data_IF_424289737869
#
_entry.id   IF_424289737869
#
_cell.length_a   1.000
_cell.length_b   1.000
_cell.length_c   1.000
_cell.angle_alpha   90.00
_cell.angle_beta   90.00
_cell.angle_gamma   90.00
#
_symmetry.space_group_name_H-M   'P 1'
#
loop_
_entity.id
_entity.type
_entity.pdbx_description
1 polymer ?
#
# COMPACT_ATOMS: atom_id res chain seq x y z
N UNK A 1 20.40 -19.84 4.51
CA UNK A 1 19.77 -20.58 3.84
C UNK A 1 18.46 -20.21 2.48
N UNK A 2 19.12 -20.44 1.20
CA UNK A 2 18.63 -20.54 0.12
C UNK A 2 16.89 -21.03 0.32
N UNK A 3 16.09 -20.27 0.37
CA UNK A 3 14.84 -21.00 0.23
C UNK A 3 14.87 -21.70 -1.81
N UNK A 4 14.72 -22.53 -2.01
CA UNK A 4 15.05 -22.93 -3.43
C UNK A 4 13.32 -22.58 -3.51
N UNK A 5 12.97 -22.13 -4.61
CA UNK A 5 11.99 -21.91 -5.27
C UNK A 5 11.20 -23.64 -5.40
N UNK A 6 9.89 -23.86 -5.14
CA UNK A 6 9.26 -25.03 -5.68
C UNK A 6 8.47 -24.93 -6.75
N UNK A 7 8.91 -24.97 -8.26
CA UNK A 7 8.61 -25.00 -9.14
C UNK A 7 6.73 -25.06 -9.21
N UNK A 8 6.02 -25.67 -8.33
CA UNK A 8 4.75 -26.21 -8.54
C UNK A 8 4.18 -24.94 -7.39
N UNK A 9 4.48 -23.81 -6.97
CA UNK A 9 3.90 -23.37 -6.01
C UNK A 9 4.03 -21.92 -6.89
N UNK A 10 2.45 -20.84 -6.92
CA UNK A 10 2.74 -19.93 -7.52
C UNK A 10 3.86 -18.88 -7.16
N UNK A 11 4.29 -17.93 -8.03
CA UNK A 11 5.23 -16.78 -7.65
C UNK A 11 4.92 -15.53 -6.36
N UNK A 12 5.47 -15.18 -5.85
CA UNK A 12 5.31 -14.83 -4.81
C UNK A 12 4.74 -12.96 -5.36
N UNK A 13 3.64 -12.22 -4.65
CA UNK A 13 3.92 -11.39 -5.15
C UNK A 13 5.04 -10.11 -4.79
N UNK A 14 5.91 -10.53 -3.91
CA UNK A 14 7.12 -9.59 -4.16
C UNK A 14 8.23 -10.29 -3.80
N UNK A 15 8.91 -10.44 -4.47
CA UNK A 15 10.48 -11.11 -3.90
C UNK A 15 11.49 -10.16 -4.05
N UNK A 16 12.15 -10.16 -2.77
CA UNK A 16 13.28 -8.61 -2.05
C UNK A 16 14.17 -9.18 -1.90
N UNK A 17 15.83 -9.74 -2.90
CA UNK A 17 16.59 -9.96 -2.07
C UNK A 17 17.87 -9.08 -1.81
N UNK A 18 17.98 -8.82 -0.67
CA UNK A 18 19.36 -7.86 -0.49
C UNK A 18 19.20 -6.22 -0.86
N UNK A 19 18.12 -6.01 -1.57
CA UNK A 19 17.76 -4.63 -1.91
C UNK A 19 17.97 -3.54 -1.03
N UNK A 20 19.13 -2.53 -1.73
CA UNK A 20 19.63 -1.58 -0.96
C UNK A 20 19.46 -0.32 -1.60
N UNK A 21 18.83 0.77 -1.50
CA UNK A 21 18.59 2.04 -2.02
C UNK A 21 19.11 3.18 -1.89
N UNK A 22 20.27 4.21 -2.32
CA UNK A 22 20.28 5.01 -1.89
C UNK A 22 19.34 6.48 -2.34
N UNK A 23 19.74 7.27 -1.95
CA UNK A 23 19.42 8.79 -2.10
C UNK A 23 20.38 9.79 -2.05
N UNK A 24 20.58 10.20 -2.79
CA UNK A 24 21.93 10.94 -3.25
C UNK A 24 23.45 9.93 -2.14
N UNK A 25 24.41 10.35 -1.13
CA UNK A 25 24.86 9.80 -0.45
C UNK A 25 25.12 8.71 0.84
N UNK A 26 23.29 9.11 0.87
CA UNK A 26 22.81 7.98 2.08
C UNK A 26 21.45 6.97 1.35
N UNK A 27 22.44 6.02 2.38
CA UNK A 27 21.57 5.11 2.28
C UNK A 27 20.30 5.12 2.99
N UNK A 28 19.14 4.78 2.16
CA UNK A 28 18.05 4.76 2.78
C UNK A 28 17.29 3.40 3.08
N UNK A 29 17.57 2.70 2.08
CA UNK A 29 16.89 0.82 2.43
C UNK A 29 18.70 0.09 2.68
N UNK A 30 18.80 -0.96 3.04
CA UNK A 30 19.87 -1.17 3.67
C UNK A 30 19.62 -2.88 3.70
N UNK A 31 19.77 -3.66 2.58
CA UNK A 31 19.72 -4.97 2.30
C UNK A 31 18.81 -5.84 2.77
N UNK A 32 17.42 -5.40 2.55
CA UNK A 32 16.30 -5.72 2.54
C UNK A 32 16.05 -6.70 1.75
N UNK A 33 15.37 -8.29 2.68
CA UNK A 33 14.76 -9.15 2.34
C UNK A 33 13.65 -9.56 2.45
N UNK A 34 12.35 -9.58 1.95
CA UNK A 34 11.42 -9.35 1.79
C UNK A 34 10.37 -10.18 0.93
N UNK A 35 10.11 -11.02 1.48
CA UNK A 35 8.94 -12.12 0.17
C UNK A 35 7.12 -12.34 0.97
N UNK A 36 6.41 -11.42 0.42
CA UNK A 36 5.50 -11.53 -0.08
C UNK A 36 4.58 -12.67 -0.72
N UNK A 37 3.54 -13.31 0.01
CA UNK A 37 3.07 -13.81 -1.23
C UNK A 37 1.50 -13.42 -1.54
N UNK A 38 0.87 -14.10 -2.63
CA UNK A 38 -0.35 -13.75 -3.63
C UNK A 38 -1.62 -13.72 -2.43
N UNK A 39 -2.54 -12.76 -2.30
CA UNK A 39 -3.19 -12.26 -1.46
C UNK A 39 -3.20 -12.73 0.27
N UNK A 40 -1.44 -12.29 0.44
CA UNK A 40 -0.99 -12.27 2.13
C UNK A 40 -2.06 -10.87 2.38
N UNK A 41 -1.75 -10.77 3.35
CA UNK A 41 -2.06 -9.12 4.25
C UNK A 41 -0.78 -8.99 5.13
N UNK A 42 -0.07 -7.44 4.91
CA UNK A 42 1.45 -7.53 5.67
C UNK A 42 0.78 -5.68 5.99
N UNK A 43 1.27 -5.51 6.98
CA UNK A 43 1.89 -4.46 7.48
C UNK A 43 3.38 -4.27 7.72
N UNK A 44 3.89 -3.23 6.90
CA UNK A 44 4.90 -2.69 7.49
C UNK A 44 5.34 -1.33 8.44
N UNK A 45 5.48 -1.34 9.99
CA UNK A 45 5.11 -0.93 10.85
C UNK A 45 6.76 -0.21 11.28
N UNK A 46 6.96 1.44 11.22
CA UNK A 46 7.78 2.29 12.04
C UNK A 46 8.13 3.28 12.42
N UNK A 47 8.95 4.15 12.49
CA UNK A 47 8.99 5.18 12.74
C UNK A 47 8.66 6.32 11.27
N UNK A 48 8.86 7.64 11.20
CA UNK A 48 8.69 8.41 10.44
C UNK A 48 10.21 8.33 10.09
N UNK A 49 10.45 8.52 8.48
CA UNK A 49 12.06 8.50 7.97
C UNK A 49 12.65 7.17 7.96
N UNK A 50 11.85 5.92 8.59
CA UNK A 50 12.61 4.88 8.42
C UNK A 50 13.26 4.08 7.32
N UNK A 51 11.81 4.75 6.19
CA UNK A 51 12.69 4.43 4.97
C UNK A 51 11.41 3.11 4.12
N UNK A 52 10.17 3.71 4.76
CA UNK A 52 8.88 2.66 4.43
C UNK A 52 8.74 3.71 3.07
N UNK A 53 8.38 4.48 3.25
CA UNK A 53 7.45 5.54 1.82
C UNK A 53 8.84 5.01 0.41
N UNK A 54 10.46 5.15 0.99
CA UNK A 54 11.15 4.22 -0.45
C UNK A 54 11.20 3.00 -0.76
N UNK A 55 10.37 2.25 -0.08
CA UNK A 55 10.41 1.11 0.31
C UNK A 55 9.36 1.03 -1.06
N UNK A 56 8.05 1.66 -0.80
CA UNK A 56 6.95 1.64 -1.90
C UNK A 56 7.11 2.31 -3.31
N UNK A 57 8.41 3.09 -2.96
CA UNK A 57 8.75 3.49 -4.38
C UNK A 57 9.78 2.61 -5.03
N UNK A 58 9.95 1.87 -4.28
CA UNK A 58 11.06 1.01 -5.22
C UNK A 58 10.57 -0.63 -5.77
N UNK A 59 9.01 -0.76 -5.14
CA UNK A 59 8.55 -1.65 -5.60
C UNK A 59 7.68 -1.23 -6.72
N UNK A 60 7.16 -0.26 -6.84
CA UNK A 60 6.42 0.50 -7.40
C UNK A 60 7.39 0.81 -9.21
N UNK A 61 9.03 0.73 -8.77
CA UNK A 61 9.98 0.99 -10.06
C UNK A 61 10.14 2.78 -9.74
N UNK A 62 9.85 3.73 -9.03
CA UNK A 62 10.15 5.15 -8.52
C UNK A 62 11.22 5.32 -8.11
N UNK A 63 12.03 4.21 -7.35
CA UNK A 63 13.86 4.06 -6.86
C UNK A 63 14.13 2.81 -7.45
N UNK A 64 15.14 3.09 -7.96
CA UNK A 64 16.16 1.71 -8.32
C UNK A 64 17.06 1.71 -6.66
N UNK A 65 16.80 0.40 -6.86
CA UNK A 65 18.29 -0.31 -6.06
C UNK A 65 19.77 -0.59 -6.52
N UNK A 66 20.42 -0.02 -6.03
CA UNK A 66 22.15 -0.31 -6.01
C UNK A 66 22.21 -1.69 -6.74
N UNK A 67 23.29 -2.05 -7.99
CA UNK A 67 23.55 -3.16 -8.67
C UNK A 67 24.24 -3.81 -7.69
N UNK A 68 23.89 -4.76 -6.43
CA UNK A 68 24.91 -5.64 -5.92
C UNK A 68 24.63 -6.92 -6.24
N UNK A 69 25.88 -7.85 -6.06
CA UNK A 69 26.16 -9.00 -6.38
C UNK A 69 25.23 -10.09 -5.60
N UNK A 70 23.63 -10.61 -6.26
CA UNK A 70 22.65 -11.41 -5.34
C UNK A 70 21.93 -10.43 -5.17
N UNK A 71 21.66 -9.26 -5.48
CA UNK A 71 20.56 -8.15 -4.61
C UNK A 71 19.31 -8.24 -6.26
N UNK A 72 18.20 -8.68 -5.84
CA UNK A 72 17.13 -8.89 -6.46
C UNK A 72 15.78 -8.46 -6.33
N UNK A 73 14.83 -7.62 -7.41
CA UNK A 73 13.42 -7.51 -7.08
C UNK A 73 12.55 -8.61 -7.98
N UNK A 74 11.94 -8.93 -7.52
CA UNK A 74 10.96 -10.06 -8.49
C UNK A 74 9.43 -9.30 -7.86
N UNK A 75 8.23 -9.26 -8.94
CA UNK A 75 7.09 -9.50 -8.93
C UNK A 75 6.77 -9.55 -9.70
N UNK A 76 5.71 -10.99 -8.70
CA UNK A 76 4.92 -12.41 -9.41
C UNK A 76 6.09 -12.95 -10.23
N UNK A 77 7.20 -13.11 -10.16
CA UNK A 77 8.43 -13.79 -10.87
C UNK A 77 9.22 -13.31 -11.45
N UNK A 78 8.79 -11.90 -12.23
CA UNK A 78 9.25 -11.14 -13.23
C UNK A 78 10.35 -10.17 -12.65
N UNK A 79 11.34 -9.78 -13.26
CA UNK A 79 12.62 -8.74 -12.81
C UNK A 79 11.99 -7.37 -13.18
N UNK A 80 11.59 -7.69 -14.45
CA UNK A 80 11.70 -6.38 -15.57
C UNK A 80 10.06 -6.30 -15.79
N UNK A 81 9.81 -4.86 -15.59
CA UNK A 81 8.19 -4.32 -15.74
C UNK A 81 8.01 -3.13 -16.16
N UNK A 82 6.70 -3.31 -17.47
CA UNK A 82 6.86 -2.10 -17.73
C UNK A 82 5.54 -1.69 -16.37
N UNK A 83 5.94 -0.07 -16.04
CA UNK A 83 5.50 0.69 -15.17
C UNK A 83 4.10 0.74 -15.42
N UNK A 84 3.50 0.51 -16.61
CA UNK A 84 2.13 0.63 -16.50
C UNK A 84 1.58 -0.86 -16.44
N UNK A 85 2.20 -1.65 -16.83
CA UNK A 85 1.62 -3.09 -16.25
C UNK A 85 1.62 -3.18 -15.13
N UNK A 86 2.89 -2.78 -13.92
CA UNK A 86 2.67 -3.12 -12.96
C UNK A 86 1.68 -2.22 -12.42
N UNK A 87 1.32 -0.85 -12.18
CA UNK A 87 0.43 -0.51 -12.19
C UNK A 87 -0.75 -0.90 -11.95
N UNK A 88 -1.17 -1.96 -13.07
CA UNK A 88 -2.32 -2.31 -13.01
C UNK A 88 -2.41 -3.28 -12.36
N UNK A 89 -1.77 -4.05 -11.90
CA UNK A 89 -1.59 -5.38 -11.16
C UNK A 89 -1.02 -4.76 -9.43
N UNK A 90 -0.61 -3.84 -9.09
CA UNK A 90 -0.55 -3.40 -7.86
C UNK A 90 -1.38 -1.91 -7.55
N UNK A 91 -2.46 -1.93 -6.89
CA UNK A 91 -3.07 -0.50 -7.45
C UNK A 91 -2.18 0.31 -5.87
N UNK A 92 -2.03 1.95 -6.06
CA UNK A 92 -1.52 2.49 -5.30
C UNK A 92 -2.37 3.59 -4.99
N UNK A 93 -2.64 3.37 -3.12
CA UNK A 93 -3.26 4.67 -2.54
C UNK A 93 -1.79 5.30 -1.50
N UNK A 94 -1.90 6.57 -2.37
CA UNK A 94 -0.62 7.57 -1.52
C UNK A 94 -1.15 9.15 -1.26
N UNK A 95 -0.70 10.05 -0.50
CA UNK A 95 -1.04 11.06 0.04
C UNK A 95 -0.81 12.01 -1.61
N UNK A 96 0.66 11.18 -1.85
CA UNK A 96 1.12 12.45 -3.19
C UNK A 96 0.15 11.82 -4.03
N UNK A 97 -0.20 11.03 -4.50
CA UNK A 97 -1.36 10.89 -5.42
C UNK A 97 -2.57 11.63 -5.33
N UNK A 98 -2.99 11.87 -4.22
CA UNK A 98 -4.00 12.73 -3.59
C UNK A 98 -3.73 14.42 -4.22
N UNK A 99 -2.72 14.67 -3.94
CA UNK A 99 -2.14 15.87 -4.19
C UNK A 99 -1.83 16.64 -5.58
N UNK A 100 -1.81 15.21 -6.60
CA UNK A 100 -1.47 15.25 -8.05
C UNK A 100 -2.70 15.44 -8.94
N UNK A 101 -4.18 14.64 -8.48
CA UNK A 101 -5.38 15.03 -8.76
C UNK A 101 -5.50 16.66 -8.78
N UNK A 102 -6.51 16.93 -10.34
CA UNK A 102 -7.03 18.62 -9.69
C UNK A 102 -7.95 18.73 -8.93
N UNK A 103 -8.29 19.43 -8.55
CA UNK A 103 -9.66 20.09 -7.91
C UNK A 103 -10.80 19.69 -8.40
N UNK A 104 -10.67 20.49 -9.94
CA UNK A 104 -12.42 20.36 -10.31
C UNK A 104 -12.49 18.88 -11.41
N UNK A 105 -11.52 17.96 -10.57
CA UNK A 105 -11.99 16.76 -11.20
C UNK A 105 -13.25 16.25 -10.59
N UNK A 106 -13.83 15.01 -11.31
CA UNK A 106 -15.31 14.58 -10.32
C UNK A 106 -14.98 13.14 -10.45
N UNK A 107 -14.96 12.72 -8.83
CA UNK A 107 -15.22 11.58 -8.46
C UNK A 107 -14.73 9.97 -9.87
N UNK A 108 -15.68 10.15 -10.39
CA UNK A 108 -15.23 9.80 -11.04
C UNK A 108 -14.73 9.30 -12.52
N UNK A 109 -13.93 10.92 -12.73
CA UNK A 109 -13.05 11.21 -13.65
C UNK A 109 -11.66 10.37 -12.54
N UNK A 110 -11.29 10.88 -11.29
CA UNK A 110 -10.30 10.22 -10.82
C UNK A 110 -10.36 9.38 -11.21
N UNK A 111 -11.49 8.49 -11.07
CA UNK A 111 -11.44 6.36 -10.73
C UNK A 111 -10.99 6.35 -12.29
N UNK A 112 -11.79 6.91 -13.12
CA UNK A 112 -11.47 6.43 -14.92
C UNK A 112 -10.07 7.04 -15.42
N UNK A 113 -9.22 8.04 -14.40
CA UNK A 113 -7.90 8.33 -15.04
C UNK A 113 -6.72 7.05 -14.60
N UNK A 114 -7.18 5.55 -13.14
CA UNK A 114 -6.56 5.38 -13.21
C UNK A 114 -6.48 3.93 -14.35
N UNK A 115 -7.46 3.83 -15.21
CA UNK A 115 -7.14 2.91 -16.35
C UNK A 115 -6.22 3.88 -17.46
N UNK A 116 -5.38 4.72 -17.17
CA UNK A 116 -4.31 5.58 -18.05
C UNK A 116 -2.72 5.38 -16.63
N UNK A 117 -3.02 5.25 -15.95
CA UNK A 117 -2.15 5.46 -15.16
C UNK A 117 -1.86 6.85 -14.98
N UNK A 118 -2.69 7.64 -14.97
CA UNK A 118 -2.49 9.02 -15.42
C UNK A 118 -3.26 9.16 -13.80
N UNK A 119 -3.31 10.68 -13.24
CA UNK A 119 -4.20 11.60 -12.35
C UNK A 119 -4.98 12.43 -12.75
N UNK A 120 -4.95 12.69 -13.99
CA UNK A 120 -6.48 13.43 -14.87
C UNK A 120 -6.49 12.63 -16.23
N UNK A 121 -7.65 12.75 -16.60
CA UNK A 121 -8.31 12.07 -17.91
C UNK A 121 -7.62 13.36 -19.08
N UNK A 122 -7.13 13.07 -20.00
CA UNK A 122 -6.79 14.02 -21.16
C UNK A 122 -6.89 13.42 -22.38
N UNK A 123 -7.24 14.62 -23.20
CA UNK A 123 -8.11 14.64 -24.76
C UNK A 123 -7.61 13.47 -25.65
N UNK A 124 -6.59 12.92 -25.11
CA UNK A 124 -6.12 11.86 -26.09
C UNK A 124 -6.54 10.20 -25.82
N UNK A 125 -6.88 10.23 -24.44
CA UNK A 125 -7.69 8.77 -23.74
C UNK A 125 -8.95 8.73 -24.03
N UNK A 126 -9.21 7.53 -24.83
CA UNK A 126 -9.86 6.72 -24.88
C UNK A 126 -10.69 6.02 -24.11
N UNK A 127 -11.91 6.72 -23.64
CA UNK A 127 -13.05 6.14 -22.70
C UNK A 127 -13.84 5.44 -23.64
N UNK A 128 -13.96 4.27 -23.38
CA UNK A 128 -15.06 3.07 -23.59
C UNK A 128 -16.47 2.80 -22.53
N UNK A 129 -17.53 2.13 -22.64
CA UNK A 129 -18.60 2.05 -22.02
C UNK A 129 -18.09 0.82 -20.94
N UNK A 130 -17.07 0.32 -21.25
CA UNK A 130 -16.45 -0.39 -20.13
C UNK A 130 -15.69 -0.05 -18.99
N UNK A 131 -15.09 0.99 -19.12
CA UNK A 131 -14.36 1.95 -18.44
C UNK A 131 -15.38 2.72 -17.57
N UNK A 132 -16.63 2.90 -17.75
CA UNK A 132 -17.45 4.00 -17.01
C UNK A 132 -18.02 2.56 -16.02
N UNK A 133 -18.51 1.10 -16.78
CA UNK A 133 -19.11 0.47 -15.79
C UNK A 133 -18.44 0.08 -14.18
N UNK A 134 -17.03 -0.19 -14.99
CA UNK A 134 -16.18 -0.30 -13.85
C UNK A 134 -15.45 0.23 -12.85
N UNK A 135 -15.67 1.74 -13.46
CA UNK A 135 -15.56 3.40 -12.55
C UNK A 135 -16.29 3.29 -11.33
N UNK A 136 -17.57 3.18 -12.14
CA UNK A 136 -18.69 3.10 -10.96
C UNK A 136 -18.99 2.00 -10.14
N UNK A 137 -18.39 0.59 -10.85
CA UNK A 137 -17.90 -0.69 -9.99
C UNK A 137 -17.50 -0.35 -8.64
N UNK A 138 -16.04 0.27 -9.16
CA UNK A 138 -15.18 0.82 -8.17
C UNK A 138 -15.66 1.63 -6.97
N UNK A 139 -16.31 2.26 -7.38
CA UNK A 139 -16.91 3.38 -6.36
C UNK A 139 -18.18 2.24 -5.95
N UNK A 140 -18.57 1.84 -6.15
CA UNK A 140 -19.81 1.04 -5.30
C UNK A 140 -19.03 0.29 -4.16
N UNK A 141 -17.99 -0.41 -4.38
CA UNK A 141 -17.58 -1.41 -3.81
C UNK A 141 -16.84 -0.89 -2.47
N UNK A 142 -16.35 0.11 -2.29
CA UNK A 142 -16.05 1.39 -1.46
C UNK A 142 -16.98 2.30 -1.15
N UNK A 143 -18.17 1.85 -1.04
CA UNK A 143 -19.00 2.55 -0.47
C UNK A 143 -19.25 4.12 -0.59
N UNK A 144 -19.18 4.72 -2.21
CA UNK A 144 -18.68 6.13 -2.17
C UNK A 144 -19.64 6.28 -3.73
N UNK A 145 -20.38 5.89 -3.95
CA UNK A 145 -20.77 5.97 -5.58
C UNK A 145 -21.83 7.53 -5.56
N UNK A 146 -21.99 7.97 -4.67
CA UNK A 146 -22.72 9.29 -4.32
C UNK A 146 -21.49 10.56 -4.99
N UNK A 147 -20.22 10.27 -4.57
CA UNK A 147 -19.00 10.93 -4.80
C UNK A 147 -18.59 11.27 -6.72
N UNK A 148 -19.44 10.13 -7.84
CA UNK A 148 -18.89 10.14 -8.75
C UNK A 148 -19.02 10.82 -9.46
N UNK A 149 -20.23 12.02 -9.19
CA UNK A 149 -20.53 13.45 -10.27
C UNK A 149 -20.39 14.25 -9.18
N UNK A 150 -19.44 14.47 -7.90
CA UNK A 150 -19.10 15.60 -6.95
C UNK A 150 -17.71 15.89 -7.55
N UNK A 151 -17.05 16.68 -7.13
CA UNK A 151 -15.98 17.77 -7.22
C UNK A 151 -14.72 17.37 -6.12
N UNK A 152 -13.86 16.63 -6.59
CA UNK A 152 -12.52 16.53 -5.42
C UNK A 152 -12.27 17.27 -4.32
N UNK A 153 -12.67 18.55 -4.50
CA UNK A 153 -12.46 19.70 -3.86
C UNK A 153 -13.55 20.20 -3.14
N UNK A 154 -14.82 19.08 -3.41
CA UNK A 154 -15.78 19.88 -2.17
C UNK A 154 -15.95 18.42 -1.39
N UNK A 155 -14.94 17.38 -1.64
CA UNK A 155 -15.15 16.20 -0.92
C UNK A 155 -14.12 16.36 0.34
N UNK A 156 -14.28 15.86 1.67
CA UNK A 156 -13.62 15.30 2.69
C UNK A 156 -12.70 14.66 2.33
N UNK A 157 -11.29 15.05 3.53
CA UNK A 157 -10.32 14.14 3.26
C UNK A 157 -10.42 12.47 2.92
N UNK A 158 -11.16 12.20 4.20
CA UNK A 158 -11.87 10.52 4.02
C UNK A 158 -12.63 10.08 3.00
N UNK A 159 -13.13 11.14 2.28
CA UNK A 159 -14.31 10.50 0.76
C UNK A 159 -13.21 10.60 -0.21
N UNK A 160 -12.04 11.56 -0.62
CA UNK A 160 -11.48 11.60 -0.97
C UNK A 160 -10.09 10.89 -1.41
N UNK A 161 -10.06 9.91 -0.15
CA UNK A 161 -9.24 8.82 0.01
C UNK A 161 -9.81 7.48 -0.76
N UNK A 162 -11.38 7.31 -0.32
CA UNK A 162 -11.68 6.22 -0.64
C UNK A 162 -11.98 6.55 -2.46
N UNK A 163 -12.58 7.35 -2.94
CA UNK A 163 -12.45 8.09 -4.15
C UNK A 163 -10.75 6.98 -5.13
N UNK A 164 -9.86 7.47 -4.23
CA UNK A 164 -8.36 7.12 -4.36
C UNK A 164 -8.23 5.28 -4.65
N UNK A 165 -9.23 4.83 -3.54
CA UNK A 165 -8.98 2.90 -3.47
C UNK A 165 -9.60 2.94 -4.68
N UNK A 166 -11.04 3.08 -5.00
CA UNK A 166 -11.57 3.18 -6.32
C UNK A 166 -11.10 3.24 -7.48
N UNK A 167 -10.12 4.46 -7.38
CA UNK A 167 -9.58 4.21 -8.52
C UNK A 167 -8.29 3.19 -8.92
N UNK A 168 -7.59 2.88 -7.12
CA UNK A 168 -6.77 1.92 -7.58
C UNK A 168 -7.36 0.41 -7.60
N UNK A 169 -8.89 0.07 -7.82
CA UNK A 169 -9.15 -0.84 -7.91
C UNK A 169 -9.83 -1.33 -9.46
N UNK A 170 -9.98 -0.34 -10.28
CA UNK A 170 -10.31 0.03 -11.63
C UNK A 170 -9.88 -1.90 -12.53
N UNK A 171 -8.34 -1.89 -12.07
CA UNK A 171 -7.48 -2.75 -12.94
C UNK A 171 -8.20 -4.24 -12.12
N UNK A 172 -8.53 -4.29 -10.60
CA UNK A 172 -8.58 -5.64 -10.17
C UNK A 172 -6.93 -5.77 -9.82
N UNK A 173 -6.50 -5.22 -9.36
CA UNK A 173 -5.20 -5.17 -8.80
C UNK A 173 -5.14 -6.55 -7.77
N UNK A 174 -3.99 -7.28 -8.03
CA UNK A 174 -3.72 -8.52 -6.84
C UNK A 174 -3.18 -8.38 -5.69
N UNK A 175 -2.90 -6.45 -5.53
CA UNK A 175 -2.89 -6.19 -4.38
C UNK A 175 -2.91 -5.11 -4.11
N UNK A 176 -3.68 -3.98 -2.97
CA UNK A 176 -3.65 -2.86 -2.95
C UNK A 176 -2.40 -2.66 -1.65
N UNK A 177 -1.38 -1.56 -2.65
CA UNK A 177 -0.23 -0.47 -1.58
C UNK A 177 -1.09 0.25 -0.97
N UNK A 178 -1.05 0.36 0.15
CA UNK A 178 -1.24 1.60 1.41
C UNK A 178 0.05 2.59 1.66
N UNK A 179 -0.04 3.77 1.22
CA UNK A 179 1.07 4.62 2.40
C UNK A 179 0.08 5.39 3.28
N UNK A 180 0.53 4.90 4.86
CA UNK A 180 0.02 5.95 5.79
C UNK A 180 -1.70 6.42 5.40
N UNK A 181 -2.26 5.45 5.30
CA UNK A 181 -3.47 6.08 4.66
C UNK A 181 -4.64 6.76 5.40
N UNK A 182 -4.75 6.14 7.01
CA UNK A 182 -5.50 7.21 7.36
C UNK A 182 -4.75 9.09 8.23
N UNK A 183 -3.46 8.86 7.64
CA UNK A 183 -2.76 10.11 8.14
C UNK A 183 -3.49 11.61 7.49
N UNK A 184 -3.69 12.29 8.64
CA UNK A 184 -4.50 13.84 8.66
C UNK A 184 -5.87 13.60 8.26
N UNK A 185 -6.88 12.10 8.70
CA UNK A 185 -8.12 12.13 8.90
C UNK A 185 -8.77 11.92 10.18
N UNK A 186 -9.90 12.62 10.43
CA UNK A 186 -10.28 12.81 11.47
C UNK A 186 -11.26 11.07 12.33
N UNK A 187 -11.38 11.15 13.42
CA UNK A 187 -11.93 9.56 13.82
C UNK A 187 -12.53 8.96 13.35
N UNK A 188 -13.87 9.78 12.74
CA UNK A 188 -14.78 9.04 11.64
C UNK A 188 -13.92 8.65 10.49
N UNK A 189 -13.25 9.23 10.06
CA UNK A 189 -13.06 9.17 8.37
C UNK A 189 -11.79 7.89 8.80
N UNK A 190 -11.12 8.36 9.48
CA UNK A 190 -10.25 6.72 9.89
C UNK A 190 -10.99 5.55 10.39
N UNK A 191 -12.49 5.36 10.87
CA UNK A 191 -13.21 4.16 10.98
C UNK A 191 -13.43 3.60 9.75
N UNK A 192 -14.63 4.92 8.89
CA UNK A 192 -14.68 4.10 7.48
C UNK A 192 -13.75 3.55 6.73
N UNK A 193 -12.30 4.61 7.08
CA UNK A 193 -11.61 3.47 5.82
C UNK A 193 -10.78 2.18 6.26
N UNK A 194 -10.95 2.20 7.63
CA UNK A 194 -10.38 0.89 8.34
C UNK A 194 -11.30 -0.52 8.09
N UNK A 195 -12.95 0.20 7.77
CA UNK A 195 -13.45 -0.68 7.41
C UNK A 195 -13.60 -0.70 5.96
N UNK A 196 -12.95 0.20 5.27
CA UNK A 196 -13.20 -0.33 3.83
C UNK A 196 -11.98 -1.32 3.40
N UNK A 197 -11.11 -1.03 4.29
CA UNK A 197 -9.80 -2.09 4.15
C UNK A 197 -9.94 -3.34 4.74
N UNK A 198 -10.88 -3.29 5.67
CA UNK A 198 -11.51 -4.92 5.71
C UNK A 198 -11.92 -5.55 4.68
N UNK A 199 -13.19 -4.64 4.32
CA UNK A 199 -13.97 -5.38 3.53
C UNK A 199 -13.05 -5.72 1.98
N UNK A 200 -12.00 -4.92 1.82
CA UNK A 200 -11.04 -4.99 0.61
C UNK A 200 -10.37 -6.78 0.93
N UNK A 201 -9.89 -6.84 2.40
CA UNK A 201 -8.90 -7.67 2.38
C UNK A 201 -10.20 -8.85 2.97
N UNK A 202 -11.31 -9.32 3.08
CA UNK A 202 -11.80 -9.92 3.20
C UNK A 202 -12.41 -10.56 1.63
N UNK A 203 -12.27 -9.64 0.73
CA UNK A 203 -12.90 -9.63 -0.74
C UNK A 203 -11.74 -10.43 -1.76
N UNK A 204 -10.16 -10.95 -0.83
CA UNK A 204 -9.27 -11.22 -1.14
C UNK A 204 -8.29 -10.80 -2.04
N UNK A 205 -8.46 -9.72 -2.37
CA UNK A 205 -7.23 -8.46 -2.95
C UNK A 205 -6.24 -8.52 -1.73
N UNK A 206 -5.37 -8.87 -1.75
CA UNK A 206 -3.50 -8.36 -1.26
C UNK A 206 -3.55 -6.94 -0.64
N UNK A 207 -3.48 -6.56 0.48
CA UNK A 207 -3.08 -5.47 1.14
C UNK A 207 -1.52 -5.68 2.04
N UNK A 208 -0.65 -3.96 1.31
CA UNK A 208 0.38 -4.46 2.01
C UNK A 208 0.36 -3.16 2.52
N UNK A 209 0.18 -2.51 3.49
CA UNK A 209 0.15 -1.12 4.79
C UNK A 209 1.34 -0.97 5.23
N UNK A 210 1.60 0.19 4.54
CA UNK A 210 2.73 1.14 5.53
C UNK A 210 2.14 2.24 6.08
N UNK A 211 2.75 2.34 7.71
CA UNK A 211 2.02 2.60 8.58
C UNK A 211 3.45 2.75 9.48
N UNK A 212 2.76 3.90 10.53
CA UNK A 212 3.68 4.23 11.61
C UNK A 212 2.32 4.34 12.89
N UNK A 213 1.38 3.38 12.27
CA UNK A 213 0.42 3.85 13.70
C UNK A 213 -0.53 2.46 13.70
N UNK A 214 -0.35 1.65 14.94
CA UNK A 214 -1.08 0.57 15.30
C UNK A 214 -2.15 0.53 15.11
N UNK A 215 -3.04 1.69 15.01
CA UNK A 215 -4.70 1.00 15.02
C UNK A 215 -4.91 1.13 13.69
N UNK A 216 -3.68 1.26 12.57
CA UNK A 216 -4.31 0.58 10.95
C UNK A 216 -4.42 0.09 10.85
N UNK A 217 -3.46 -0.94 11.24
CA UNK A 217 -2.97 -2.76 11.32
C UNK A 217 -4.52 -3.38 11.36
N UNK A 218 -5.28 -3.54 10.63
CA UNK A 218 -6.57 -3.99 10.50
C UNK A 218 -6.26 -5.72 11.48
N UNK A 219 -7.52 -6.29 11.47
CA UNK A 219 -7.70 -7.74 12.09
C UNK A 219 -7.12 -8.95 11.09
N UNK A 220 -7.35 -8.59 10.16
CA UNK A 220 -6.92 -9.17 8.67
C UNK A 220 -5.88 -9.64 8.08
N UNK A 221 -5.01 -8.83 8.68
CA UNK A 221 -3.79 -8.36 8.83
C UNK A 221 -3.17 -9.20 9.46
N UNK A 222 -2.65 -10.45 9.22
CA UNK A 222 -2.02 -11.35 10.05
C UNK A 222 -0.44 -11.35 10.34
N UNK A 223 0.40 -11.18 9.23
CA UNK A 223 1.70 -10.22 9.46
C UNK A 223 1.79 -8.96 9.82
N UNK A 224 3.11 -8.59 10.45
CA UNK A 224 3.92 -7.34 10.61
C UNK A 224 5.25 -7.62 10.17
N UNK A 225 5.98 -6.75 9.48
CA UNK A 225 7.11 -6.48 9.43
C UNK A 225 7.84 -4.76 9.89
N UNK A 226 8.54 -4.94 11.43
CA UNK A 226 8.81 -4.14 12.04
C UNK A 226 10.37 -3.44 10.65
N UNK A 227 10.22 -2.15 11.12
CA UNK A 227 11.34 -1.12 10.35
C UNK A 227 11.84 -0.37 10.95
N UNK A 228 13.05 -0.37 10.36
CA UNK A 228 13.83 0.79 11.47
C UNK A 228 15.35 1.17 10.66
N UNK A 229 15.53 2.33 10.44
CA UNK A 229 16.85 2.46 9.72
C UNK A 229 17.16 2.17 7.90
N UNK A 230 16.16 1.68 7.67
CA UNK A 230 16.31 0.95 6.45
C UNK A 230 16.21 -0.54 6.75
N UNK A 231 16.06 -1.29 7.46
CA UNK A 231 15.84 -2.41 7.61
C UNK A 231 15.21 -3.12 8.28
N UNK A 232 14.81 -4.25 7.66
CA UNK A 232 13.80 -4.82 8.42
C UNK A 232 14.82 -5.49 10.17
N UNK A 233 14.04 -5.13 11.01
CA UNK A 233 13.99 -5.88 12.29
C UNK A 233 13.38 -6.95 13.28
N UNK A 234 12.01 -6.85 12.47
CA UNK A 234 11.69 -8.27 12.78
C UNK A 234 10.48 -8.58 11.45
N UNK A 235 10.01 -9.81 11.29
CA UNK A 235 8.87 -10.29 10.32
C UNK A 235 8.16 -11.50 10.51
N UNK A 236 6.74 -11.60 10.95
CA UNK A 236 6.39 -12.48 11.30
C UNK A 236 4.86 -12.09 12.06
N UNK A 237 4.44 -13.52 12.20
CA UNK A 237 2.84 -12.91 12.63
C UNK A 237 2.71 -12.33 13.82
N UNK A 238 1.75 -11.21 13.33
CA UNK A 238 1.26 -10.02 14.24
C UNK A 238 1.40 -10.27 15.63
N UNK A 239 1.18 -11.26 16.72
CA UNK A 239 1.10 -11.51 17.57
C UNK A 239 2.56 -11.79 18.45
N UNK A 240 3.12 -12.40 17.31
CA UNK A 240 5.02 -12.34 17.95
C UNK A 240 5.59 -10.93 17.54
N UNK A 241 4.73 -9.92 16.00
CA UNK A 241 6.00 -8.49 15.98
C UNK A 241 5.48 -7.64 17.10
N UNK A 242 4.16 -7.40 17.56
CA UNK A 242 3.44 -6.31 18.37
C UNK A 242 3.84 -6.80 19.60
N UNK A 243 4.74 -6.93 20.10
CA UNK A 243 5.04 -7.17 21.39
C UNK A 243 5.98 -5.57 21.89
N UNK A 244 5.19 -5.51 23.58
CA UNK A 244 5.72 -3.91 24.09
C UNK A 244 7.29 -3.28 24.28
N UNK A 245 8.28 -4.82 24.02
CA UNK A 245 9.47 -4.18 24.18
C UNK A 245 10.08 -4.42 22.56
N UNK A 246 9.18 -4.75 22.36
CA UNK A 246 10.09 -4.80 20.27
C UNK A 246 9.62 -3.01 19.54
N UNK A 247 8.20 -3.10 20.36
CA UNK A 247 7.77 -1.38 20.40
C UNK A 247 8.48 -0.13 20.51
N UNK A 248 9.01 -0.52 21.92
CA UNK A 248 9.37 0.57 22.51
C UNK A 248 11.06 0.79 21.84
N UNK A 249 11.72 -0.36 21.63
CA UNK A 249 13.15 -0.26 20.73
C UNK A 249 13.03 -0.06 19.48
N UNK A 250 11.47 -0.07 18.77
CA UNK A 250 11.43 0.58 17.20
C UNK A 250 11.16 1.89 17.23
N UNK A 251 9.96 2.44 18.64
CA UNK A 251 10.23 4.09 18.67
C UNK A 251 10.73 4.62 19.38
N UNK A 252 11.98 4.02 20.20
CA UNK A 252 12.84 4.55 21.19
C UNK A 252 12.02 5.26 22.47
N UNK A 253 11.27 4.96 22.90
CA UNK A 253 10.46 5.19 23.96
C UNK A 253 9.49 3.43 24.25
N UNK A 254 9.05 4.16 26.00
CA UNK A 254 8.30 3.01 26.73
C UNK A 254 7.13 3.22 25.74
N UNK A 255 6.44 1.96 25.44
CA UNK A 255 5.05 1.47 24.85
C UNK A 255 4.59 0.11 25.73
N UNK A 256 3.02 0.81 26.35
CA UNK A 256 2.15 0.29 26.74
C UNK A 256 1.22 -0.91 25.85
N UNK A 257 1.00 -1.66 25.62
CA UNK A 257 0.28 -2.60 24.67
C UNK A 257 -1.02 -3.03 24.96
N UNK A 258 -2.18 -2.43 24.23
CA UNK A 258 -3.27 -2.69 24.27
C UNK A 258 -3.67 -3.72 23.40
N UNK A 259 -4.61 -5.03 23.68
CA UNK A 259 -5.13 -6.03 22.16
C UNK A 259 -6.78 -6.13 22.66
N UNK A 260 -7.66 -5.50 21.51
CA UNK A 260 -8.89 -6.00 22.12
C UNK A 260 -9.50 -5.84 20.18
N UNK A 261 -10.33 -7.36 20.30
CA UNK A 261 -10.49 -7.89 19.20
C UNK A 261 -10.29 -7.98 17.79
N UNK A 262 -8.82 -8.52 17.82
CA UNK A 262 -7.75 -8.43 17.18
C UNK A 262 -6.91 -6.95 16.49
N UNK A 263 -7.60 -5.68 17.43
CA UNK A 263 -6.83 -4.57 17.05
C UNK A 263 -5.68 -4.31 18.12
N UNK A 264 -4.42 -3.49 18.11
CA UNK A 264 -3.67 -2.93 18.65
C UNK A 264 -3.51 -1.80 18.84
N UNK A 265 -3.43 -1.45 20.17
CA UNK A 265 -3.46 0.22 20.38
C UNK A 265 -1.89 0.33 21.37
N UNK A 266 -1.10 1.05 21.38
CA UNK A 266 -0.15 2.22 21.83
C UNK A 266 -0.09 2.83 22.50
N UNK A 267 0.30 3.39 23.61
CA UNK A 267 0.35 4.49 24.64
C UNK A 267 1.58 4.65 25.36
#
# INVERSE_FOLDING_TARGET
>A
MSVKNDPTQPPALLDLEKVTVMRGQKVVLDRINLRVDQSEHIAILGPNGCGKSTFIKTVTRECYSVAEEGSSIKILGETNWNVFELRSLLGIVSNDLMSSCTSEATGLDVVLSGFFSSTRIFPNHTIDPEHWRLAEAALLQVGVPHLGARAVEEMSSGEAKRVLIARALVHKPQALLFDEPCNSLDIAAQHDLRATMRALANSGTGIILVTHELLDIVPEIERVVLMSSGRIVADGPKEEALQADALSRLFGRKVELTRRDGWYGAW
#
